data_IF_251230957983
#
_entry.id   IF_251230957983
#
_cell.length_a   1.000
_cell.length_b   1.000
_cell.length_c   1.000
_cell.angle_alpha   90.00
_cell.angle_beta   90.00
_cell.angle_gamma   90.00
#
_symmetry.space_group_name_H-M   'P 1'
#
loop_
_entity.id
_entity.type
_entity.pdbx_description
1 polymer ?
#
# COMPACT_ATOMS: atom_id res chain seq x y z
N UNK A 1 -2.40 -6.26 6.78
CA UNK A 1 -2.53 -7.65 7.28
C UNK A 1 -0.81 -8.27 7.11
N UNK A 2 -0.32 -8.42 8.06
CA UNK A 2 1.22 -9.00 8.58
C UNK A 2 1.48 -9.87 7.25
N UNK A 3 3.02 -10.31 7.29
CA UNK A 3 3.57 -11.36 5.97
C UNK A 3 2.95 -12.50 6.70
N UNK A 4 2.82 -12.54 7.95
CA UNK A 4 3.00 -14.11 8.39
C UNK A 4 1.32 -14.51 8.39
N UNK A 5 0.21 -13.89 8.63
CA UNK A 5 -0.73 -14.05 8.60
C UNK A 5 -1.25 -13.75 6.88
N UNK A 6 -0.82 -13.37 6.13
CA UNK A 6 -1.03 -13.29 4.96
C UNK A 6 -0.68 -14.88 3.91
N UNK A 7 1.18 -15.74 4.46
CA UNK A 7 1.07 -16.74 4.20
C UNK A 7 0.05 -17.64 4.96
N UNK A 8 -0.19 -17.62 6.07
CA UNK A 8 -1.22 -18.96 6.91
C UNK A 8 -2.42 -19.27 6.31
N UNK A 9 -3.21 -17.54 6.16
CA UNK A 9 -4.40 -17.66 5.45
C UNK A 9 -4.22 -18.23 3.89
N UNK A 10 -3.31 -17.26 3.01
CA UNK A 10 -3.15 -18.10 1.89
C UNK A 10 -2.63 -19.55 1.67
N UNK A 11 -2.15 -20.30 2.63
CA UNK A 11 -1.92 -21.74 2.74
C UNK A 11 -3.10 -22.41 2.79
N UNK A 12 -4.36 -21.69 3.62
CA UNK A 12 -5.50 -22.86 3.64
C UNK A 12 -6.59 -22.17 2.53
N UNK A 13 -6.40 -21.37 1.64
CA UNK A 13 -6.49 -21.18 0.11
C UNK A 13 -7.89 -20.08 0.44
N UNK A 14 -8.55 -20.03 -0.85
CA UNK A 14 -9.84 -19.12 -0.62
C UNK A 14 -9.74 -17.36 -0.86
N UNK A 15 -8.33 -17.11 -1.54
CA UNK A 15 -7.95 -15.29 -1.70
C UNK A 15 -7.32 -15.66 -3.24
N UNK A 16 -7.70 -14.55 -3.51
CA UNK A 16 -7.63 -14.11 -4.74
C UNK A 16 -6.33 -13.24 -4.60
N UNK A 17 -6.28 -12.47 -3.70
CA UNK A 17 -5.01 -11.79 -3.17
C UNK A 17 -5.17 -10.69 -1.89
N UNK A 18 -4.19 -10.18 -1.50
CA UNK A 18 -3.78 -10.01 -0.29
C UNK A 18 -3.59 -8.67 -0.75
N UNK A 19 -3.44 -7.94 0.45
CA UNK A 19 -2.63 -6.47 1.11
C UNK A 19 -2.72 -6.37 1.79
N UNK A 20 -1.11 -5.40 1.77
CA UNK A 20 -0.21 -5.14 3.21
C UNK A 20 -0.66 -4.09 4.13
N UNK A 21 0.10 -4.41 5.55
CA UNK A 21 0.05 -3.20 6.12
C UNK A 21 0.33 -1.74 5.43
N UNK A 22 -0.94 -0.99 5.94
CA UNK A 22 -0.52 0.44 4.94
C UNK A 22 1.07 1.41 5.15
N UNK A 23 1.87 1.39 4.50
CA UNK A 23 3.20 2.19 4.50
C UNK A 23 2.62 3.57 4.53
N UNK A 24 3.25 4.20 5.16
CA UNK A 24 2.66 5.95 5.28
C UNK A 24 3.21 6.47 3.95
N UNK A 25 2.82 7.79 3.35
CA UNK A 25 3.87 8.67 2.79
C UNK A 25 3.67 9.92 3.12
N UNK A 26 4.42 10.69 3.21
CA UNK A 26 4.50 11.73 4.03
C UNK A 26 5.16 12.90 3.45
N UNK A 27 6.57 12.84 3.39
CA UNK A 27 7.28 13.73 3.01
C UNK A 27 8.41 13.54 2.00
N UNK A 28 8.66 12.03 1.45
CA UNK A 28 9.78 11.93 0.85
C UNK A 28 8.94 10.28 0.13
N UNK A 29 10.14 9.97 -1.22
CA UNK A 29 10.17 8.97 -1.45
C UNK A 29 10.64 8.18 -0.47
N UNK A 30 10.30 7.03 -0.54
CA UNK A 30 10.45 5.67 0.90
C UNK A 30 11.62 4.97 -0.05
N UNK A 31 12.42 4.70 0.67
CA UNK A 31 13.62 3.71 0.54
C UNK A 31 12.71 2.51 0.28
N UNK A 32 13.79 1.29 -0.67
CA UNK A 32 13.23 -0.21 -0.99
C UNK A 32 12.95 -0.54 0.37
N UNK A 33 14.01 -0.57 1.45
CA UNK A 33 13.87 -1.01 2.65
C UNK A 33 12.80 -1.34 3.41
N UNK A 34 12.29 0.07 3.24
CA UNK A 34 10.96 0.26 3.84
C UNK A 34 9.78 -0.71 3.26
N UNK A 35 9.90 -1.03 2.16
CA UNK A 35 8.82 -1.28 1.07
C UNK A 35 8.98 -2.95 1.43
N UNK A 36 10.04 -3.95 1.46
CA UNK A 36 10.33 -5.15 1.59
C UNK A 36 10.12 -5.56 3.42
N UNK A 37 9.88 -4.31 4.13
CA UNK A 37 9.46 -5.08 5.29
C UNK A 37 8.36 -5.41 5.68
N UNK A 38 7.47 -4.01 4.99
CA UNK A 38 5.82 -4.61 4.62
C UNK A 38 5.13 -5.70 3.97
N UNK A 39 5.85 -6.10 2.93
CA UNK A 39 6.44 -6.55 1.36
C UNK A 39 7.28 -7.30 1.20
N UNK A 40 7.72 -8.40 2.27
CA UNK A 40 9.28 -9.36 1.76
C UNK A 40 8.89 -10.04 0.49
N UNK A 41 7.15 -10.42 0.35
CA UNK A 41 6.63 -10.86 -0.39
C UNK A 41 7.53 -10.24 -2.46
N UNK A 42 7.68 -8.58 -2.38
CA UNK A 42 8.50 -8.38 -3.49
C UNK A 42 9.95 -9.18 -3.77
N UNK A 43 10.86 -10.17 -2.68
CA UNK A 43 11.52 -10.79 -3.20
C UNK A 43 11.42 -11.59 -3.48
N UNK A 44 10.21 -12.06 -4.11
CA UNK A 44 9.54 -13.74 -4.95
C UNK A 44 8.27 -13.15 -5.82
N UNK A 45 8.73 -12.86 -6.45
CA UNK A 45 7.53 -11.72 -7.63
C UNK A 45 6.41 -11.24 -7.26
N UNK A 46 6.81 -11.30 -5.75
CA UNK A 46 4.91 -10.44 -5.28
C UNK A 46 3.87 -10.93 -4.91
N UNK A 47 3.99 -12.22 -4.33
CA UNK A 47 2.95 -13.11 -4.42
C UNK A 47 3.51 -13.87 -2.89
N UNK A 48 3.01 -14.86 -2.44
CA UNK A 48 2.79 -15.24 -1.11
C UNK A 48 3.55 -16.71 -2.10
N UNK A 49 3.71 -17.30 -0.73
CA UNK A 49 4.66 -18.90 -0.83
C UNK A 49 3.18 -20.01 -1.82
N UNK A 50 1.94 -19.77 -1.57
CA UNK A 50 1.08 -19.89 -2.31
C UNK A 50 0.07 -19.37 -3.72
N UNK A 51 1.38 -18.81 -4.34
CA UNK A 51 0.89 -17.94 -5.58
C UNK A 51 -0.02 -17.06 -5.30
N UNK A 52 -0.56 -16.98 -3.91
CA UNK A 52 -1.40 -15.37 -4.17
C UNK A 52 -1.12 -13.95 -4.00
N UNK A 53 -1.32 -13.13 -5.36
CA UNK A 53 -0.90 -11.86 -5.42
C UNK A 53 -1.11 -11.16 -3.87
N UNK A 54 0.24 -10.16 -3.32
CA UNK A 54 0.51 -8.87 -2.47
C UNK A 54 0.43 -7.54 -2.93
N UNK A 55 -0.72 -6.79 -2.76
CA UNK A 55 -0.03 -5.77 -3.34
C UNK A 55 -0.20 -4.73 -1.99
N UNK A 56 0.58 -3.84 -2.36
CA UNK A 56 1.33 -2.97 -1.42
C UNK A 56 0.15 -1.76 -1.39
N UNK A 57 -0.31 -1.57 -0.14
CA UNK A 57 -0.88 -0.64 0.58
C UNK A 57 -0.57 0.78 0.80
N UNK A 58 -0.74 2.09 0.08
CA UNK A 58 0.05 3.25 0.69
C UNK A 58 -0.91 4.39 1.58
N UNK A 59 -0.34 4.93 2.17
CA UNK A 59 -1.46 5.90 2.84
C UNK A 59 -0.92 6.73 2.66
N UNK A 60 -1.46 7.99 1.91
CA UNK A 60 -0.73 9.15 2.33
C UNK A 60 -1.95 10.61 1.09
N UNK A 61 -1.38 12.06 1.34
CA UNK A 61 -2.21 13.13 1.27
C UNK A 61 -1.47 13.63 -0.15
N UNK A 62 -0.63 13.86 -0.69
CA UNK A 62 0.29 14.40 -1.55
C UNK A 62 -0.10 13.25 -2.81
N UNK A 63 -0.66 13.87 -3.69
CA UNK A 63 -0.50 13.51 -4.98
C UNK A 63 0.73 12.79 -6.02
N UNK A 64 1.50 13.88 -6.26
CA UNK A 64 3.20 13.42 -6.02
C UNK A 64 3.68 12.55 -5.57
N UNK A 65 3.90 12.98 -4.32
CA UNK A 65 4.80 11.94 -3.33
C UNK A 65 3.51 10.24 -3.56
N UNK A 66 2.56 10.12 -3.82
CA UNK A 66 1.97 9.15 -3.86
C UNK A 66 2.20 8.43 -4.58
N UNK A 67 2.35 9.32 -6.16
CA UNK A 67 2.68 8.55 -7.04
C UNK A 67 4.45 7.98 -7.23
N UNK A 68 5.21 8.88 -7.04
CA UNK A 68 6.46 8.50 -7.43
C UNK A 68 6.71 7.32 -6.34
N UNK A 69 6.56 7.33 -4.96
CA UNK A 69 6.26 5.65 -3.82
C UNK A 69 5.87 4.94 -5.10
N UNK A 70 4.43 5.12 -5.35
CA UNK A 70 3.56 3.79 -5.91
C UNK A 70 4.92 3.14 -7.18
N UNK A 71 5.31 3.95 -8.26
CA UNK A 71 6.34 3.39 -9.23
C UNK A 71 7.25 3.41 -9.06
N UNK A 72 7.72 3.39 -7.39
CA UNK A 72 8.87 2.72 -7.02
C UNK A 72 8.61 1.24 -6.48
N UNK A 73 7.26 1.15 -5.94
CA UNK A 73 6.88 -0.48 -5.88
C UNK A 73 6.49 -1.09 -6.65
N UNK A 74 5.98 -0.32 -7.75
CA UNK A 74 5.79 -0.91 -9.06
C UNK A 74 7.03 -1.09 -9.93
N UNK A 75 8.42 -0.77 -9.69
CA UNK A 75 9.81 -1.32 -10.21
C UNK A 75 10.46 -2.36 -9.15
N UNK A 76 9.61 -2.55 -8.08
CA UNK A 76 10.09 -3.68 -7.35
C UNK A 76 9.41 -4.40 -7.60
N UNK A 77 8.54 -4.96 -8.54
CA UNK A 77 7.43 -6.19 -8.98
C UNK A 77 6.20 -5.97 -8.25
N UNK A 78 6.18 -4.89 -7.48
CA UNK A 78 4.73 -5.48 -7.20
C UNK A 78 3.70 -5.72 -8.11
N UNK A 79 2.45 -7.08 -7.52
CA UNK A 79 1.32 -6.91 -8.56
C UNK A 79 0.11 -5.93 -8.87
N UNK A 80 0.12 -5.07 -7.77
CA UNK A 80 -0.74 -4.22 -7.88
C UNK A 80 -0.35 -3.22 -6.25
N UNK A 81 -1.08 -1.82 -6.11
CA UNK A 81 -1.01 -0.98 -5.53
C UNK A 81 -2.86 -0.60 -4.94
N UNK A 82 -2.56 -0.74 -4.04
CA UNK A 82 -3.86 -0.40 -2.53
C UNK A 82 -3.80 1.01 -1.96
N UNK A 83 -4.61 2.21 -2.25
CA UNK A 83 -4.87 3.24 -1.75
C UNK A 83 -5.68 3.16 -0.31
N UNK A 84 -5.50 3.69 0.68
CA UNK A 84 -6.09 3.70 1.71
C UNK A 84 -6.35 5.09 2.42
N UNK A 85 -7.89 5.60 2.34
CA UNK A 85 -8.79 6.41 2.24
C UNK A 85 -9.48 6.72 3.32
N UNK A 86 -9.29 5.35 3.73
CA UNK A 86 -10.47 5.12 5.19
C UNK A 86 -9.31 4.51 6.54
N UNK A 87 -8.24 4.74 6.67
CA UNK A 87 -8.34 4.77 8.16
C UNK A 87 -8.73 6.10 9.12
N UNK A 88 -8.89 5.57 10.16
CA UNK A 88 -9.52 6.44 11.49
C UNK A 88 -8.72 7.05 12.33
N UNK A 89 -7.19 6.71 12.12
CA UNK A 89 -6.50 6.90 13.21
C UNK A 89 -6.46 8.66 13.61
N UNK A 90 -6.51 9.26 14.45
CA UNK A 90 -5.62 10.66 14.35
C UNK A 90 -4.74 10.97 14.44
N UNK A 91 -3.22 10.10 14.50
CA UNK A 91 -2.35 10.53 13.81
C UNK A 91 -2.22 10.63 12.65
N UNK A 92 -3.00 10.10 11.40
CA UNK A 92 -3.27 10.06 10.33
C UNK A 92 -4.02 11.31 9.77
N UNK A 93 -5.01 11.01 10.70
CA UNK A 93 -6.09 12.30 9.83
C UNK A 93 -5.47 13.67 10.47
N UNK A 94 -4.83 13.65 11.31
CA UNK A 94 -3.65 15.10 11.44
C UNK A 94 -3.03 15.42 10.21
N UNK A 95 -1.99 14.54 9.43
CA UNK A 95 -1.49 14.78 8.35
C UNK A 95 -2.95 15.06 7.15
N UNK A 96 -3.99 14.84 7.19
CA UNK A 96 -4.62 14.82 6.09
C UNK A 96 -4.85 13.78 4.86
N UNK A 97 -4.61 12.68 5.73
CA UNK A 97 -4.53 11.36 5.07
C UNK A 97 -5.39 10.24 5.82
N UNK A 98 -6.33 9.54 5.51
CA UNK A 98 -6.93 7.87 5.42
C UNK A 98 -8.35 8.65 5.10
N UNK A 99 -9.30 8.73 6.53
CA UNK A 99 -10.41 8.99 6.34
C UNK A 99 -11.07 10.35 6.15
N UNK A 100 -9.95 11.16 6.60
CA UNK A 100 -9.64 12.64 6.65
C UNK A 100 -10.23 13.19 5.05
N UNK A 101 -9.38 11.91 4.62
CA UNK A 101 -9.59 12.49 2.51
C UNK A 101 -10.87 12.51 1.97
N UNK A 102 -11.85 11.98 2.58
CA UNK A 102 -13.47 11.33 2.18
C UNK A 102 -14.09 12.99 2.39
N UNK A 103 -13.47 14.11 3.07
CA UNK A 103 -14.08 15.11 3.10
C UNK A 103 -13.18 16.13 1.46
N UNK A 104 -12.51 15.85 0.95
CA UNK A 104 -11.79 16.32 0.09
C UNK A 104 -12.07 15.17 -1.55
N UNK A 105 -12.78 14.74 -1.84
CA UNK A 105 -12.79 14.05 -3.01
C UNK A 105 -12.19 14.30 -3.78
N UNK A 106 -11.97 16.03 -4.57
CA UNK A 106 -11.21 16.54 -5.93
C UNK A 106 -9.75 15.91 -5.44
N UNK A 107 -9.42 16.12 -3.81
CA UNK A 107 -7.73 15.28 -3.82
C UNK A 107 -7.80 13.62 -4.17
N UNK A 108 -8.68 13.14 -3.91
CA UNK A 108 -8.54 11.70 -3.64
C UNK A 108 -8.67 11.21 -5.09
N UNK A 109 -9.27 11.75 -6.04
CA UNK A 109 -9.41 12.21 -7.49
C UNK A 109 -8.22 12.36 -7.89
N UNK A 110 -7.46 13.41 -7.62
CA UNK A 110 -5.53 13.98 -7.71
C UNK A 110 -5.21 12.54 -7.29
N UNK A 111 -4.68 11.99 -6.28
CA UNK A 111 -4.45 10.80 -6.27
C UNK A 111 -4.19 9.61 -7.10
N UNK A 112 -5.77 9.56 -7.56
CA UNK A 112 -5.76 8.34 -7.92
C UNK A 112 -5.74 8.26 -9.38
N UNK A 113 -5.56 9.55 -9.62
CA UNK A 113 -5.08 9.97 -11.34
C UNK A 113 -3.32 10.29 -11.65
N UNK A 114 -2.66 10.20 -10.31
CA UNK A 114 -1.26 10.61 -10.20
C UNK A 114 -0.71 8.93 -10.39
N UNK A 115 -1.03 8.20 -9.72
CA UNK A 115 -0.70 6.82 -9.30
C UNK A 115 -1.47 5.91 -10.61
#
# INVERSE_FOLDING_TARGET
MDSIMRALLTEIGGYERCVTEFVRVSQTVLPKRVFYRYAPELLSDGVTASGVPVYVQLLGSDPGLMAANARRVAMMGAPGIDLNFGCPAKTVNRSHGGAALLRTPDLIRSICVAV
#
